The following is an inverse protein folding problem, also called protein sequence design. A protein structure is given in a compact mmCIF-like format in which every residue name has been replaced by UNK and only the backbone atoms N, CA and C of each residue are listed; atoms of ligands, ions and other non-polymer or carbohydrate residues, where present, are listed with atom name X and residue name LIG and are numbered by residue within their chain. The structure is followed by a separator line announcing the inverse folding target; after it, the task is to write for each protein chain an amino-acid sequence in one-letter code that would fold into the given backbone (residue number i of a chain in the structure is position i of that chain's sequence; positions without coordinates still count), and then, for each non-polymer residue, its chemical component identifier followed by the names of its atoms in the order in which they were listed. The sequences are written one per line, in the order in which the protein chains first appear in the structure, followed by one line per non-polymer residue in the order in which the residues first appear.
data_IF_931173994376
#
_entry.id   IF_931173994376
#
_cell.length_a   1.000
_cell.length_b   1.000
_cell.length_c   1.000
_cell.angle_alpha   90.00
_cell.angle_beta   90.00
_cell.angle_gamma   90.00
#
_symmetry.space_group_name_H-M   'P 1'
#
loop_
_entity.id
_entity.type
_entity.pdbx_description
1 polymer ?
#
# COMPACT_ATOMS: atom_id res chain seq x y z
N UNK A 1 2.70 -55.87 -36.37
CA UNK A 1 1.96 -54.55 -35.52
C UNK A 1 1.35 -55.25 -34.13
N UNK A 2 2.07 -55.20 -33.05
CA UNK A 2 1.53 -56.24 -31.91
C UNK A 2 0.72 -55.51 -30.64
N UNK A 3 -0.46 -56.09 -30.93
CA UNK A 3 -1.62 -55.77 -30.21
C UNK A 3 -1.18 -56.11 -28.90
N UNK A 4 -1.47 -55.50 -27.86
CA UNK A 4 -1.09 -55.25 -26.62
C UNK A 4 -2.19 -56.05 -25.53
N UNK A 5 -2.16 -56.88 -25.03
CA UNK A 5 -3.25 -58.15 -24.64
C UNK A 5 -4.27 -57.10 -23.46
N UNK A 6 -5.63 -57.37 -23.43
CA UNK A 6 -6.46 -56.64 -22.63
C UNK A 6 -6.37 -55.97 -21.07
N UNK A 7 -5.36 -57.09 -20.65
CA UNK A 7 -4.82 -56.46 -19.55
C UNK A 7 -3.84 -55.60 -19.96
N UNK A 8 -3.09 -55.78 -20.74
CA UNK A 8 -1.83 -54.64 -20.59
C UNK A 8 -2.36 -53.43 -21.05
N UNK A 9 -3.68 -52.92 -21.62
CA UNK A 9 -4.37 -52.21 -22.31
C UNK A 9 -5.07 -51.36 -20.93
N UNK A 10 -5.62 -52.11 -20.17
CA UNK A 10 -6.48 -51.52 -18.73
C UNK A 10 -5.13 -51.03 -17.82
N UNK A 11 -4.00 -51.47 -17.92
CA UNK A 11 -2.74 -51.29 -16.72
C UNK A 11 -2.33 -49.56 -17.48
N UNK A 12 -2.21 -49.82 -18.80
CA UNK A 12 -1.62 -48.23 -19.35
C UNK A 12 -2.90 -47.34 -19.27
N UNK A 13 -3.72 -47.73 -18.98
CA UNK A 13 -4.72 -46.72 -19.46
C UNK A 13 -5.33 -46.31 -17.88
N UNK A 14 -4.93 -47.34 -17.02
CA UNK A 14 -5.45 -47.09 -15.41
C UNK A 14 -3.69 -46.12 -15.26
N UNK A 15 -2.46 -46.57 -15.42
CA UNK A 15 -1.28 -45.39 -15.37
C UNK A 15 -1.59 -43.80 -16.26
N UNK A 16 -1.69 -43.80 -17.35
CA UNK A 16 -2.54 -42.84 -17.82
C UNK A 16 -3.06 -41.88 -17.49
N UNK A 17 -4.15 -42.61 -16.29
CA UNK A 17 -5.44 -41.77 -15.96
C UNK A 17 -4.34 -40.90 -14.36
N UNK A 18 -4.04 -42.12 -13.70
CA UNK A 18 -3.22 -41.44 -12.55
C UNK A 18 -2.28 -39.87 -12.91
N UNK A 19 -1.11 -40.27 -14.19
CA UNK A 19 -0.42 -39.28 -14.58
C UNK A 19 -1.02 -37.87 -15.11
N UNK A 20 -2.58 -37.88 -15.52
CA UNK A 20 -3.59 -37.05 -15.47
C UNK A 20 -3.90 -36.79 -14.59
N UNK A 21 -4.08 -37.30 -13.52
CA UNK A 21 -4.53 -36.59 -11.95
C UNK A 21 -3.76 -36.08 -11.34
N UNK A 22 -2.33 -36.81 -11.44
CA UNK A 22 -1.44 -35.65 -11.04
C UNK A 22 -0.92 -34.24 -11.55
N UNK A 23 -0.58 -34.34 -13.04
CA UNK A 23 -0.81 -33.14 -14.11
C UNK A 23 -1.86 -32.12 -14.18
N UNK A 24 -2.88 -32.16 -13.98
CA UNK A 24 -4.29 -31.29 -13.84
C UNK A 24 -3.70 -30.52 -12.61
N UNK A 25 -3.55 -28.90 -12.41
CA UNK A 25 -3.51 -28.19 -11.52
C UNK A 25 -4.97 -28.35 -10.74
N UNK A 26 -4.79 -28.56 -9.03
CA UNK A 26 -5.70 -28.55 -8.39
C UNK A 26 -6.52 -27.27 -8.89
N UNK A 27 -7.62 -26.78 -9.76
CA UNK A 27 -8.20 -25.91 -9.78
C UNK A 27 -8.36 -25.07 -8.00
N UNK A 28 -7.80 -24.56 -8.56
CA UNK A 28 -7.67 -23.35 -7.04
C UNK A 28 -8.87 -23.00 -6.92
N UNK A 29 -9.74 -23.87 -5.83
CA UNK A 29 -11.20 -23.54 -5.12
C UNK A 29 -11.39 -21.80 -5.19
N UNK A 30 -11.83 -21.17 -6.02
CA UNK A 30 -11.67 -19.46 -5.68
C UNK A 30 -12.22 -19.49 -4.30
N UNK A 31 -11.50 -18.74 -3.47
CA UNK A 31 -11.71 -18.62 -2.41
C UNK A 31 -12.79 -17.63 -2.44
N UNK A 32 -13.44 -17.95 -1.96
CA UNK A 32 -14.73 -16.51 -1.62
C UNK A 32 -14.42 -15.13 -1.42
N UNK A 33 -14.39 -14.90 -1.63
CA UNK A 33 -13.91 -13.00 -1.53
C UNK A 33 -13.87 -12.99 -0.07
N UNK A 34 -12.97 -12.92 0.65
CA UNK A 34 -13.25 -12.43 2.28
C UNK A 34 -13.98 -11.27 2.44
N UNK A 35 -15.06 -11.31 2.76
CA UNK A 35 -15.99 -9.84 3.11
C UNK A 35 -14.66 -8.86 3.33
N UNK A 36 -14.62 -7.70 2.79
CA UNK A 36 -13.81 -6.70 2.91
C UNK A 36 -14.40 -6.07 3.92
N UNK A 37 -13.50 -5.59 4.72
CA UNK A 37 -14.17 -4.87 6.55
C UNK A 37 -13.99 -3.21 6.24
N UNK A 38 -14.81 -2.66 5.76
CA UNK A 38 -14.11 -1.33 5.60
C UNK A 38 -14.00 0.03 6.95
N UNK A 39 -14.04 -0.84 8.20
CA UNK A 39 -14.04 0.29 9.03
C UNK A 39 -12.22 0.01 9.30
N UNK A 40 -11.89 1.74 9.60
CA UNK A 40 -10.41 1.43 9.86
C UNK A 40 -10.62 2.58 11.02
N UNK A 41 -9.18 3.32 11.54
CA UNK A 41 -8.89 4.05 12.18
C UNK A 41 -7.76 4.55 12.21
N UNK A 42 -7.10 5.79 11.73
CA UNK A 42 -6.28 6.54 12.36
C UNK A 42 -5.70 6.72 13.77
N UNK A 43 -4.46 6.32 14.04
CA UNK A 43 -3.44 6.18 15.32
C UNK A 43 -2.37 7.41 15.54
N UNK A 44 -1.87 7.90 16.35
CA UNK A 44 -1.25 8.86 16.42
C UNK A 44 0.27 7.95 16.43
N UNK A 45 0.59 6.64 17.34
CA UNK A 45 1.82 6.21 17.41
C UNK A 45 1.62 5.25 17.65
N UNK A 46 2.52 4.43 16.58
CA UNK A 46 2.75 3.29 16.27
C UNK A 46 3.22 2.09 16.59
N UNK A 47 2.51 1.94 18.13
CA UNK A 47 2.73 0.75 19.73
C UNK A 47 1.50 -0.36 19.56
N UNK A 48 1.90 -0.91 20.28
CA UNK A 48 1.00 -2.52 20.46
C UNK A 48 -0.25 -1.07 22.00
N UNK A 49 -0.26 -0.25 22.27
CA UNK A 49 -1.43 0.13 23.43
C UNK A 49 -2.09 1.31 22.39
N UNK A 50 -1.76 1.30 21.26
CA UNK A 50 -2.84 2.24 20.53
C UNK A 50 -3.10 1.17 19.27
N UNK A 51 -2.43 0.28 18.76
CA UNK A 51 -3.29 -1.00 18.18
C UNK A 51 -4.10 -1.83 18.54
N UNK A 52 -3.62 -2.57 19.77
CA UNK A 52 -5.09 -3.07 20.99
C UNK A 52 -6.75 -2.45 20.90
N UNK A 53 -6.27 -1.38 21.42
CA UNK A 53 -8.38 -0.97 21.05
C UNK A 53 -8.70 0.00 19.70
N UNK A 54 -7.81 0.23 18.79
CA UNK A 54 -8.07 0.00 17.43
C UNK A 54 -8.52 -1.30 17.00
N UNK A 55 -7.87 -2.50 17.00
CA UNK A 55 -8.28 -3.65 16.75
C UNK A 55 -9.70 -3.87 16.86
N UNK A 56 -9.89 -3.84 18.34
CA UNK A 56 -11.38 -4.33 19.20
C UNK A 56 -12.30 -2.78 18.25
N UNK A 57 -11.96 -1.98 17.90
CA UNK A 57 -12.75 -0.90 17.51
C UNK A 57 -13.32 -1.77 15.97
N UNK A 58 -12.44 -1.81 15.38
CA UNK A 58 -12.44 -1.93 13.62
C UNK A 58 -12.90 -2.93 13.75
N UNK A 59 -13.10 -4.15 14.49
CA UNK A 59 -13.32 -5.51 14.01
C UNK A 59 -14.27 -5.73 15.25
N UNK A 60 -14.68 -5.08 15.68
CA UNK A 60 -16.19 -5.39 15.96
C UNK A 60 -17.27 -5.78 15.62
N UNK A 61 -17.71 -5.49 14.59
CA UNK A 61 -18.49 -6.37 13.61
C UNK A 61 -17.86 -7.00 12.15
N UNK A 62 -16.38 -7.42 12.03
CA UNK A 62 -16.29 -7.69 11.08
C UNK A 62 -14.55 -8.76 11.58
N UNK A 63 -13.59 -8.68 10.81
CA UNK A 63 -12.36 -9.16 11.03
C UNK A 63 -11.49 -8.23 9.92
N UNK A 64 -9.84 -7.65 10.14
CA UNK A 64 -9.45 -7.33 9.03
C UNK A 64 -9.65 -5.89 8.76
N UNK A 65 -9.65 -5.38 9.57
CA UNK A 65 -10.42 -3.53 9.72
C UNK A 65 -8.67 -2.79 9.08
N UNK A 66 -8.87 -1.55 8.55
CA UNK A 66 -7.76 -0.89 8.33
C UNK A 66 -7.27 0.04 9.69
N UNK A 67 -5.92 0.33 9.74
CA UNK A 67 -5.26 1.07 10.42
C UNK A 67 -4.39 2.42 9.92
N UNK A 68 -4.48 3.08 9.69
CA UNK A 68 -3.67 4.65 9.42
C UNK A 68 -2.39 4.77 10.39
N UNK A 69 -1.37 4.68 9.90
CA UNK A 69 -0.52 5.17 10.79
C UNK A 69 0.46 6.30 9.79
N UNK A 70 1.38 6.67 10.32
CA UNK A 70 2.55 7.49 9.29
C UNK A 70 3.88 7.15 10.07
N UNK A 71 5.15 6.87 9.09
CA UNK A 71 6.51 6.93 9.46
C UNK A 71 7.06 7.95 8.48
N UNK A 72 8.06 8.63 9.51
CA UNK A 72 8.42 9.45 9.05
C UNK A 72 9.86 9.36 8.24
N UNK A 73 10.10 10.13 7.51
CA UNK A 73 11.62 9.26 6.44
C UNK A 73 12.70 9.31 7.58
N UNK A 74 12.52 10.33 8.33
CA UNK A 74 14.37 9.96 9.50
C UNK A 74 13.88 7.98 10.03
N UNK A 75 12.96 7.90 10.58
CA UNK A 75 12.36 6.78 11.28
C UNK A 75 12.39 5.26 10.30
N UNK A 76 13.19 5.16 9.65
CA UNK A 76 13.12 3.69 8.72
C UNK A 76 13.96 2.62 9.08
N UNK A 77 13.36 2.33 10.78
CA UNK A 77 13.96 1.17 11.65
C UNK A 77 13.52 0.19 11.15
N UNK A 78 14.18 -0.97 10.32
CA UNK A 78 13.53 -1.74 10.13
C UNK A 78 12.98 -3.17 11.37
N UNK A 79 13.86 -3.36 12.33
CA UNK A 79 13.42 -3.98 13.61
C UNK A 79 12.15 -3.39 14.30
N UNK A 80 11.99 -1.84 14.61
CA UNK A 80 10.92 -1.27 15.26
C UNK A 80 10.13 -1.72 14.04
N UNK A 81 9.66 -1.61 12.83
CA UNK A 81 8.90 -1.27 12.39
C UNK A 81 8.20 -2.64 11.85
N UNK A 82 9.29 -3.98 11.40
CA UNK A 82 9.14 -4.95 11.83
C UNK A 82 8.35 -5.97 12.97
N UNK A 83 8.47 -5.24 13.92
CA UNK A 83 8.05 -5.66 15.39
C UNK A 83 6.63 -4.99 15.43
N UNK A 84 6.09 -3.67 14.46
CA UNK A 84 5.17 -3.17 15.16
C UNK A 84 4.23 -3.87 13.75
N UNK A 85 4.80 -4.31 12.66
CA UNK A 85 3.79 -4.86 11.50
C UNK A 85 3.64 -6.43 12.30
N UNK A 86 4.39 -7.04 12.99
CA UNK A 86 3.98 -8.00 13.42
C UNK A 86 2.87 -8.52 14.34
N UNK A 87 2.83 -7.22 14.92
CA UNK A 87 1.94 -7.13 16.29
C UNK A 87 0.60 -6.58 15.42
N UNK A 88 0.63 -5.94 14.29
CA UNK A 88 -0.58 -5.45 13.35
C UNK A 88 -1.18 -6.78 12.51
N UNK A 89 -0.41 -7.98 12.46
CA UNK A 89 -0.68 -9.24 11.87
C UNK A 89 -1.32 -10.06 12.66
N UNK A 90 -0.59 -10.52 14.30
CA UNK A 90 -1.73 -10.88 15.24
C UNK A 90 -3.26 -10.56 15.47
N UNK A 91 -3.44 -8.92 14.98
CA UNK A 91 -4.53 -8.43 15.60
C UNK A 91 -5.48 -8.32 14.55
N UNK A 92 -5.06 -8.89 13.12
CA UNK A 92 -5.84 -8.76 12.01
C UNK A 92 -6.02 -7.35 11.58
N UNK A 93 -4.88 -7.10 11.03
CA UNK A 93 -5.25 -5.16 10.99
C UNK A 93 -4.43 -4.85 9.88
N UNK A 94 -5.15 -4.30 9.06
CA UNK A 94 -4.32 -4.28 7.21
C UNK A 94 -3.72 -2.70 7.61
N UNK A 95 -2.67 -2.52 7.57
CA UNK A 95 -2.06 -1.28 7.15
C UNK A 95 -2.06 -0.57 6.17
N UNK A 96 -2.10 0.95 6.32
CA UNK A 96 -2.31 1.99 5.78
C UNK A 96 -1.10 2.87 6.06
N UNK A 97 0.09 2.95 5.44
CA UNK A 97 1.17 3.37 5.59
C UNK A 97 1.28 5.06 5.14
N UNK A 98 1.11 5.76 5.56
CA UNK A 98 1.46 7.34 5.63
C UNK A 98 2.75 7.54 5.54
N UNK A 99 2.99 7.95 4.24
CA UNK A 99 4.73 8.67 4.74
C UNK A 99 4.84 10.34 5.11
N UNK A 100 5.65 10.22 5.66
CA UNK A 100 6.37 12.00 5.70
C UNK A 100 7.46 12.20 6.07
N UNK A 101 7.73 13.24 5.29
CA UNK A 101 8.90 14.32 5.11
C UNK A 101 9.38 13.89 6.81
N UNK A 102 10.66 15.16 6.85
CA UNK A 102 10.85 15.43 8.02
C UNK A 102 10.41 16.81 8.33
N UNK A 103 9.66 16.83 9.91
CA UNK A 103 9.11 18.09 10.07
C UNK A 103 10.22 19.05 10.27
N UNK A 104 10.14 20.58 10.24
CA UNK A 104 11.21 21.51 10.20
C UNK A 104 9.84 22.70 10.78
N UNK A 105 9.96 23.34 12.34
CA UNK A 105 9.47 24.43 12.53
C UNK A 105 7.71 23.52 12.44
N UNK A 106 7.16 24.69 11.71
CA UNK A 106 5.31 24.54 11.76
C UNK A 106 4.83 24.01 10.43
N UNK A 107 6.02 23.30 9.65
CA UNK A 107 6.09 22.83 8.24
C UNK A 107 6.59 21.97 7.94
N UNK A 108 6.32 20.80 6.98
CA UNK A 108 6.74 19.12 6.07
C UNK A 108 8.10 20.14 5.22
N UNK A 109 8.93 19.45 5.14
CA UNK A 109 10.28 19.49 4.28
C UNK A 109 9.19 19.24 2.61
N UNK A 110 10.04 18.89 1.58
CA UNK A 110 9.84 18.31 0.96
C UNK A 110 10.99 17.19 0.62
N UNK A 111 10.47 16.14 0.01
CA UNK A 111 11.61 14.98 -0.01
C UNK A 111 12.79 15.40 -0.72
N UNK A 112 13.67 14.73 -0.06
CA UNK A 112 15.08 14.77 -0.78
C UNK A 112 15.40 13.71 -1.98
N UNK A 113 16.36 14.05 -2.68
CA UNK A 113 16.70 13.36 -4.01
C UNK A 113 16.92 12.02 -3.57
N UNK A 114 16.03 11.53 -4.17
CA UNK A 114 15.92 9.64 -4.61
C UNK A 114 15.54 9.43 -2.93
N UNK A 115 14.62 10.27 -1.99
CA UNK A 115 14.14 9.76 -0.94
C UNK A 115 13.25 8.64 -1.76
N UNK A 116 12.43 8.57 -2.84
CA UNK A 116 11.77 7.46 -3.12
C UNK A 116 12.37 6.25 -3.57
N UNK A 117 13.84 5.97 -3.49
CA UNK A 117 14.32 5.03 -4.03
C UNK A 117 14.19 4.12 -2.23
N UNK A 118 14.66 5.30 -1.16
CA UNK A 118 14.83 4.92 0.08
C UNK A 118 13.69 4.53 1.07
N UNK A 119 12.54 5.04 0.52
CA UNK A 119 11.14 4.40 0.78
C UNK A 119 10.86 2.92 0.32
N UNK A 120 11.14 2.86 -1.27
CA UNK A 120 11.21 1.50 -1.89
C UNK A 120 11.80 0.65 -1.11
N UNK A 121 13.12 1.01 -0.71
CA UNK A 121 13.94 0.24 -0.55
C UNK A 121 13.66 -0.52 1.37
N UNK A 122 13.10 0.46 1.87
CA UNK A 122 12.69 0.06 3.39
C UNK A 122 11.24 -0.72 3.36
N UNK A 123 10.37 -0.20 2.78
CA UNK A 123 8.85 -0.70 2.61
C UNK A 123 8.84 -2.44 2.47
N UNK A 124 9.72 -2.30 1.22
CA UNK A 124 10.31 -3.66 0.32
C UNK A 124 10.60 -5.15 1.66
N UNK A 125 11.65 -4.38 2.45
CA UNK A 125 12.09 -5.25 3.47
C UNK A 125 11.47 -6.07 4.40
N UNK A 126 10.34 -5.05 4.34
CA UNK A 126 9.11 -5.23 6.05
C UNK A 126 8.07 -6.31 5.36
N UNK A 127 8.34 -7.91 6.17
CA UNK A 127 6.65 -8.55 6.03
C UNK A 127 5.87 -8.15 6.15
N UNK A 128 4.48 -7.48 5.13
CA UNK A 128 3.60 -7.01 5.32
C UNK A 128 2.69 -8.05 6.14
N UNK A 129 1.71 -7.74 6.56
CA UNK A 129 0.23 -8.55 7.60
C UNK A 129 -0.81 -8.86 6.44
N UNK A 130 -0.70 -8.24 5.40
CA UNK A 130 -1.57 -8.74 3.92
C UNK A 130 -0.49 -8.58 2.61
N UNK A 131 -1.40 -8.83 1.67
CA UNK A 131 -0.97 -9.11 0.43
C UNK A 131 -0.59 -7.58 0.26
N UNK A 132 -1.43 -6.87 -0.35
CA UNK A 132 -2.03 -5.56 -0.71
C UNK A 132 -1.17 -4.96 0.19
N UNK A 133 -0.12 -4.02 -0.23
CA UNK A 133 0.44 -2.66 0.50
C UNK A 133 0.09 -1.36 0.31
N UNK A 134 -0.47 -1.03 1.02
CA UNK A 134 -1.52 0.37 1.27
C UNK A 134 -0.70 1.14 1.67
N UNK A 135 -0.02 2.22 0.81
CA UNK A 135 0.79 3.44 0.81
C UNK A 135 0.02 4.74 0.75
N UNK A 136 -0.22 5.44 1.45
CA UNK A 136 -0.38 7.28 1.19
C UNK A 136 0.68 8.21 1.18
N UNK A 137 1.30 8.74 0.13
CA UNK A 137 1.83 9.34 -0.14
C UNK A 137 1.99 10.79 0.46
N UNK A 138 2.47 11.12 1.63
CA UNK A 138 2.46 12.62 2.07
C UNK A 138 0.99 13.09 2.70
N UNK A 139 0.97 14.23 2.83
CA UNK A 139 -0.43 15.06 3.20
C UNK A 139 -1.06 16.11 2.69
N UNK A 140 -1.79 16.49 2.47
CA UNK A 140 -2.33 17.82 1.80
C UNK A 140 -1.30 18.94 1.30
N UNK A 141 -0.69 18.34 0.18
CA UNK A 141 -0.10 19.14 -0.92
C UNK A 141 -0.41 20.64 -1.44
N UNK A 142 -1.65 20.77 -1.16
CA UNK A 142 -2.42 21.58 -1.36
C UNK A 142 -2.43 22.81 -0.34
N UNK A 143 -1.96 22.32 0.91
CA UNK A 143 -1.32 23.36 1.87
C UNK A 143 0.07 24.27 1.79
N UNK A 144 0.46 25.31 2.17
CA UNK A 144 2.02 25.49 1.95
C UNK A 144 2.48 24.42 2.73
N UNK A 145 2.03 24.54 4.13
CA UNK A 145 2.79 23.87 5.73
C UNK A 145 3.30 22.90 5.59
N UNK A 146 2.53 22.04 4.33
CA UNK A 146 2.57 20.32 4.41
C UNK A 146 3.42 20.46 2.95
N UNK A 147 3.86 21.27 2.33
CA UNK A 147 5.00 20.79 1.20
C UNK A 147 6.17 22.03 1.00
N UNK A 148 6.84 21.26 2.18
CA UNK A 148 7.80 23.03 1.56
C UNK A 148 7.50 24.27 1.71
N UNK A 149 6.67 25.11 2.36
CA UNK A 149 6.31 26.41 2.62
C UNK A 149 5.37 26.99 1.07
N UNK A 150 5.49 25.92 0.42
CA UNK A 150 4.66 26.61 -1.14
C UNK A 150 3.99 25.26 -2.04
N UNK A 151 2.68 26.04 -1.97
CA UNK A 151 2.30 24.81 -3.06
C UNK A 151 2.07 24.61 -4.38
N UNK A 152 2.31 23.39 -4.74
CA UNK A 152 3.17 23.36 -6.24
C UNK A 152 2.61 21.66 -6.40
N UNK A 153 1.84 21.68 -7.25
CA UNK A 153 1.07 20.48 -7.89
C UNK A 153 1.67 19.71 -8.81
N UNK A 154 2.86 20.52 -9.86
CA UNK A 154 3.71 19.75 -10.49
C UNK A 154 4.45 19.08 -10.20
N UNK A 155 5.28 19.58 -8.93
CA UNK A 155 6.32 18.71 -8.06
C UNK A 155 5.97 17.96 -7.40
N UNK A 156 4.75 18.60 -6.41
CA UNK A 156 3.99 17.03 -5.83
C UNK A 156 3.29 15.53 -7.06
N UNK A 157 2.60 15.85 -8.27
CA UNK A 157 2.94 14.93 -9.17
C UNK A 157 3.89 14.19 -9.86
N UNK A 158 5.01 14.58 -9.97
CA UNK A 158 6.19 14.22 -10.18
C UNK A 158 7.03 13.15 -9.19
N UNK A 159 7.16 13.84 -8.22
CA UNK A 159 7.08 12.93 -6.40
C UNK A 159 6.48 11.54 -6.62
N UNK A 160 5.24 11.68 -6.73
CA UNK A 160 4.02 10.88 -6.39
C UNK A 160 4.44 9.75 -7.86
N UNK A 161 4.86 10.47 -8.98
CA UNK A 161 4.85 9.04 -10.05
C UNK A 161 6.43 8.56 -9.47
N UNK A 162 7.27 9.21 -9.44
CA UNK A 162 8.55 8.76 -9.02
C UNK A 162 8.22 7.50 -7.95
N UNK A 163 7.57 7.58 -6.58
CA UNK A 163 7.15 6.65 -5.33
C UNK A 163 6.46 5.85 -5.92
N UNK A 164 5.82 5.95 -6.84
CA UNK A 164 4.97 4.54 -7.09
C UNK A 164 5.66 4.16 -8.03
N UNK A 165 6.43 4.37 -9.04
CA UNK A 165 7.11 3.79 -9.98
C UNK A 165 8.26 3.18 -9.48
N UNK A 166 9.27 3.42 -7.90
CA UNK A 166 9.99 2.64 -7.65
C UNK A 166 9.33 1.95 -6.43
N UNK A 167 8.24 2.00 -5.59
CA UNK A 167 7.60 1.30 -4.96
C UNK A 167 6.81 -0.60 -5.81
N UNK A 168 6.80 -0.08 -7.01
CA UNK A 168 6.16 -0.96 -8.04
C UNK A 168 7.07 -1.66 -8.49
N UNK A 169 8.31 -1.06 -8.90
CA UNK A 169 9.65 -1.83 -9.38
C UNK A 169 9.90 -2.64 -8.35
N UNK A 170 9.37 -2.39 -7.36
CA UNK A 170 10.02 -3.59 -5.69
C UNK A 170 9.10 -4.43 -6.06
N UNK A 171 7.83 -4.70 -6.09
CA UNK A 171 6.78 -5.59 -5.66
C UNK A 171 5.41 -4.37 -6.80
N UNK A 172 4.90 -5.38 -7.01
CA UNK A 172 3.96 -5.08 -8.01
C UNK A 172 2.57 -4.88 -7.15
N UNK A 173 2.35 -5.77 -5.57
CA UNK A 173 1.42 -5.57 -4.98
C UNK A 173 1.33 -4.01 -3.87
N UNK A 174 2.44 -3.22 -4.07
CA UNK A 174 1.70 -1.70 -3.43
C UNK A 174 0.71 -1.07 -3.90
N UNK A 175 -0.01 -0.74 -3.03
CA UNK A 175 -1.42 -0.14 -3.64
C UNK A 175 -1.03 1.36 -3.23
N UNK A 176 -0.58 2.29 -4.25
CA UNK A 176 -0.16 3.36 -3.81
C UNK A 176 -1.17 4.62 -4.04
N UNK A 177 -1.51 5.56 -3.27
CA UNK A 177 -2.41 6.20 -2.93
C UNK A 177 -2.10 7.64 -2.91
N UNK A 178 -2.73 8.85 -3.83
CA UNK A 178 -2.27 10.05 -2.88
C UNK A 178 -2.40 10.77 -2.12
N UNK A 179 -2.02 11.86 -1.43
CA UNK A 179 -2.29 12.53 -0.55
C UNK A 179 -3.94 12.72 -0.54
N UNK A 180 -4.12 12.69 0.98
CA UNK A 180 -5.38 13.66 1.38
C UNK A 180 -5.50 14.98 0.79
N UNK A 181 -6.20 15.74 0.09
CA UNK A 181 -6.10 17.46 0.22
C UNK A 181 -7.17 17.82 0.61
N UNK A 182 -7.24 18.86 1.22
CA UNK A 182 -8.32 20.00 1.72
C UNK A 182 -8.79 20.38 0.72
N UNK A 183 -9.90 19.93 0.90
CA UNK A 183 -11.59 19.93 -0.14
C UNK A 183 -11.87 21.42 0.36
N UNK A 184 -11.36 22.16 1.39
CA UNK A 184 -11.99 23.09 1.64
C UNK A 184 -10.93 24.44 1.10
N UNK A 185 -9.93 24.05 0.37
CA UNK A 185 -8.74 25.36 0.85
C UNK A 185 -8.75 25.84 -0.57
N UNK A 186 -8.78 27.53 -0.21
CA UNK A 186 -8.99 28.36 -1.26
C UNK A 186 -7.93 28.40 -2.93
N UNK A 187 -8.12 29.05 -3.72
CA UNK A 187 -7.15 28.86 -4.21
C UNK A 187 -6.55 29.95 -4.10
N UNK A 188 -5.62 30.30 -3.05
CA UNK A 188 -4.94 31.32 -3.16
C UNK A 188 -3.15 30.97 -2.84
N UNK A 189 -2.34 30.91 -4.27
CA UNK A 189 -1.05 30.43 -4.24
C UNK A 189 -0.15 31.37 -3.69
N UNK A 190 1.05 31.21 -3.12
CA UNK A 190 0.99 29.92 -2.52
C UNK A 190 1.04 29.36 -1.40
N UNK A 191 0.13 30.08 -0.29
CA UNK A 191 0.04 29.33 0.62
C UNK A 191 -1.52 27.92 0.70
N UNK A 192 -2.45 28.17 -0.19
CA UNK A 192 -3.19 27.56 -0.37
C UNK A 192 -3.66 26.96 -1.87
N UNK A 193 -4.22 26.13 -2.51
CA UNK A 193 -4.81 25.36 -3.37
C UNK A 193 -5.99 24.92 -3.48
N UNK A 194 -7.03 25.33 -4.14
CA UNK A 194 -7.91 24.91 -4.52
C UNK A 194 -7.63 23.03 -4.94
N UNK A 195 -8.58 21.85 -4.53
CA UNK A 195 -8.42 20.61 -4.53
C UNK A 195 -8.57 20.40 -6.03
N UNK A 196 -9.69 20.86 -6.52
CA UNK A 196 -9.83 20.32 -8.19
C UNK A 196 -8.94 20.83 -8.57
N UNK A 197 -8.15 21.98 -9.06
CA UNK A 197 -7.24 23.05 -9.54
C UNK A 197 -6.09 22.37 -9.49
N UNK A 198 -5.68 21.81 -8.50
CA UNK A 198 -4.44 21.19 -7.93
C UNK A 198 -4.34 19.92 -8.38
N UNK A 199 -5.43 19.05 -8.80
CA UNK A 199 -5.09 17.43 -9.14
C UNK A 199 -5.54 17.83 -10.69
N UNK A 200 -5.94 18.56 -11.60
CA UNK A 200 -5.98 18.96 -12.55
C UNK A 200 -4.61 19.44 -13.64
N UNK A 201 -4.33 20.57 -12.58
CA UNK A 201 -2.80 20.43 -12.41
C UNK A 201 -1.93 19.17 -12.30
N UNK A 202 -1.92 18.27 -11.50
CA UNK A 202 -1.25 17.26 -11.69
C UNK A 202 -1.41 16.01 -12.57
N UNK A 203 -2.74 16.07 -12.98
CA UNK A 203 -3.05 15.19 -14.28
C UNK A 203 -2.22 15.81 -15.57
N UNK A 204 -2.71 16.97 -15.39
CA UNK A 204 -1.67 17.73 -16.94
C UNK A 204 -0.21 17.73 -17.03
N UNK A 205 0.54 17.73 -15.76
CA UNK A 205 1.62 17.05 -15.07
C UNK A 205 2.45 16.03 -15.64
N UNK A 206 1.83 15.36 -14.97
CA UNK A 206 2.04 13.54 -15.22
C UNK A 206 0.21 12.91 -15.85
N UNK A 207 0.03 12.80 -17.10
CA UNK A 207 -1.03 12.73 -17.71
C UNK A 207 -0.83 10.94 -16.89
N UNK A 208 -2.59 10.44 -16.27
CA UNK A 208 -2.90 9.44 -16.11
C UNK A 208 -1.78 9.10 -14.52
N UNK A 209 -1.83 9.94 -13.97
CA UNK A 209 -1.05 10.18 -12.45
C UNK A 209 -2.13 9.11 -11.87
N UNK A 210 -3.57 9.21 -11.57
CA UNK A 210 -4.43 8.24 -11.09
C UNK A 210 -4.78 7.55 -11.03
N UNK A 211 -4.41 6.97 -12.54
CA UNK A 211 -4.43 5.16 -12.93
C UNK A 211 -4.01 4.34 -12.31
#
# INVERSE_FOLDING_TARGET
MRFFSKRTQTLIASLISVIIFFIYPNITQSQEPVPNNKFGIHIISATPDESSPAASLVNTNGDWGYITFLIESKDRNENKWQEFFNDLRRRHLIPIVRLATKPVNEHWERPYEKEYEAWADFLDKLNWPVKNRYVVIYNEPNHAKEWGNFTDPKNYAQVLDQIVTALKNKNQDFFVLNAGLDQAAPHQPPQYYDEELFLKEMEKTVPGIFN
#
